data_IF_562011770905
#
_entry.id   IF_562011770905
#
_cell.length_a   1.000
_cell.length_b   1.000
_cell.length_c   1.000
_cell.angle_alpha   90.00
_cell.angle_beta   90.00
_cell.angle_gamma   90.00
#
_symmetry.space_group_name_H-M   'P 1'
#
loop_
_entity.id
_entity.type
_entity.pdbx_description
1 polymer ?
#
# COMPACT_ATOMS: atom_id res chain seq x y z
N UNK A 1 11.51 -6.60 -0.56
CA UNK A 1 11.25 -7.42 -0.84
C UNK A 1 10.37 -6.85 -1.93
N UNK A 2 9.89 -7.37 -3.16
CA UNK A 2 8.86 -6.87 -4.42
C UNK A 2 7.38 -6.67 -3.87
N UNK A 3 7.06 -7.02 -2.74
CA UNK A 3 5.53 -6.73 -2.51
C UNK A 3 5.45 -6.64 -1.15
N UNK A 4 4.52 -6.93 -0.83
CA UNK A 4 4.29 -6.90 0.93
C UNK A 4 4.27 -8.47 1.03
N UNK A 5 3.34 -9.28 0.59
CA UNK A 5 3.50 -10.49 0.89
C UNK A 5 4.79 -11.02 0.74
N UNK A 6 5.31 -10.78 -0.06
CA UNK A 6 6.98 -11.50 -0.11
C UNK A 6 7.68 -10.90 1.13
N UNK A 7 7.48 -9.06 1.67
CA UNK A 7 7.69 -8.63 2.79
C UNK A 7 7.31 -9.08 3.92
N UNK A 8 6.15 -9.84 4.21
CA UNK A 8 6.20 -9.97 5.40
C UNK A 8 6.53 -11.44 5.33
N UNK A 9 6.78 -12.60 4.42
CA UNK A 9 7.31 -13.70 4.36
C UNK A 9 8.85 -13.55 4.92
N UNK A 10 9.60 -12.32 4.45
CA UNK A 10 11.04 -11.93 4.40
C UNK A 10 10.99 -12.00 6.27
N UNK A 11 10.21 -10.58 6.78
CA UNK A 11 10.10 -10.76 8.13
C UNK A 11 9.96 -11.83 8.49
N UNK A 12 8.89 -12.37 8.95
CA UNK A 12 9.10 -13.83 9.51
C UNK A 12 10.04 -14.79 9.45
N UNK A 13 10.84 -14.63 8.39
CA UNK A 13 12.06 -15.49 8.19
C UNK A 13 13.30 -15.30 9.13
N UNK A 14 12.96 -13.84 9.24
CA UNK A 14 14.15 -13.10 10.01
C UNK A 14 13.58 -13.11 11.25
N UNK A 15 12.34 -12.83 12.04
CA UNK A 15 11.91 -13.19 13.37
C UNK A 15 12.35 -14.65 13.95
N UNK A 16 12.08 -15.42 13.20
CA UNK A 16 12.25 -16.86 13.05
C UNK A 16 13.77 -17.33 13.57
N UNK A 17 14.57 -16.77 12.79
CA UNK A 17 16.15 -16.83 13.09
C UNK A 17 16.40 -16.02 14.22
N UNK A 18 15.64 -14.95 14.82
CA UNK A 18 16.07 -14.43 16.13
C UNK A 18 16.65 -13.12 15.87
N UNK A 19 16.42 -12.24 14.84
CA UNK A 19 17.07 -11.57 14.10
C UNK A 19 16.23 -10.16 14.74
N UNK A 20 17.04 -8.91 15.19
CA UNK A 20 16.33 -8.38 16.18
C UNK A 20 16.86 -6.83 16.21
N UNK A 21 17.04 -6.02 15.63
CA UNK A 21 15.83 -5.37 14.80
C UNK A 21 16.22 -6.36 13.41
N UNK A 22 14.78 -6.22 13.13
CA UNK A 22 14.34 -6.80 11.81
C UNK A 22 15.44 -5.56 10.66
N UNK A 23 15.79 -5.97 9.90
CA UNK A 23 16.90 -5.14 8.83
C UNK A 23 15.74 -4.45 7.74
N UNK A 24 15.67 -3.49 7.44
CA UNK A 24 14.87 -2.80 6.52
C UNK A 24 14.00 -3.46 5.70
N UNK A 25 13.34 -3.83 5.38
CA UNK A 25 12.18 -4.31 4.37
C UNK A 25 11.33 -3.60 3.96
N UNK A 26 11.17 -3.50 2.52
CA UNK A 26 10.34 -3.05 1.79
C UNK A 26 8.78 -3.12 1.30
N UNK A 27 8.44 -2.95 0.63
CA UNK A 27 6.88 -3.47 -0.03
C UNK A 27 6.24 -2.80 -0.74
N UNK A 28 5.54 -3.62 -1.29
CA UNK A 28 4.42 -2.63 -1.97
C UNK A 28 3.11 -3.29 -2.07
N UNK A 29 2.11 -2.52 -2.22
CA UNK A 29 0.70 -2.49 -2.31
C UNK A 29 -0.62 -2.19 -1.35
N UNK A 30 0.50 -2.13 0.11
CA UNK A 30 -0.32 -1.47 1.44
C UNK A 30 -1.72 -2.29 1.47
N UNK A 31 -1.02 -3.43 1.65
CA UNK A 31 -1.72 -4.83 2.65
C UNK A 31 -2.11 -4.52 3.98
N UNK A 32 -3.33 -4.66 4.90
CA UNK A 32 -3.43 -4.39 6.38
C UNK A 32 -2.25 -5.50 6.86
N UNK A 33 -1.49 -6.09 6.68
CA UNK A 33 -0.86 -7.42 7.49
C UNK A 33 0.71 -5.81 7.18
N UNK A 34 0.36 -5.44 5.62
CA UNK A 34 2.30 -4.79 6.01
C UNK A 34 1.86 -3.47 6.70
N UNK A 35 1.15 -2.70 6.44
CA UNK A 35 0.45 -1.59 7.19
C UNK A 35 0.79 -1.56 8.94
N UNK A 36 0.10 -3.12 9.40
CA UNK A 36 0.82 -3.54 10.96
C UNK A 36 1.88 -3.94 11.38
N UNK A 37 2.74 -4.13 10.30
CA UNK A 37 4.55 -4.39 10.66
C UNK A 37 4.86 -3.28 10.33
N UNK A 38 4.57 -2.15 9.24
CA UNK A 38 5.05 -1.16 9.63
C UNK A 38 4.36 0.00 10.60
N UNK A 39 3.31 -0.47 11.14
CA UNK A 39 3.11 0.12 12.54
C UNK A 39 3.53 -0.53 13.59
N UNK A 40 4.20 -1.58 13.74
CA UNK A 40 4.64 -2.42 14.76
C UNK A 40 6.34 -2.27 14.60
N UNK A 41 6.67 -1.29 13.65
CA UNK A 41 8.05 -0.99 12.94
C UNK A 41 9.42 -2.14 12.36
N UNK A 42 8.38 -3.08 12.45
CA UNK A 42 9.06 -4.25 12.26
C UNK A 42 9.07 -4.16 9.81
N UNK A 43 8.67 -3.21 9.51
CA UNK A 43 8.20 -3.70 7.69
C UNK A 43 8.98 -1.72 7.47
N UNK A 44 9.97 -1.51 6.84
CA UNK A 44 10.20 -0.38 6.84
C UNK A 44 9.53 0.58 6.09
N UNK A 45 8.45 0.39 4.90
CA UNK A 45 7.64 1.16 3.72
C UNK A 45 6.68 0.21 3.49
N UNK A 46 6.13 0.38 2.30
CA UNK A 46 4.81 0.04 1.76
C UNK A 46 4.83 0.89 0.60
N UNK A 47 4.04 0.71 -0.95
CA UNK A 47 3.87 1.54 -1.62
C UNK A 47 2.01 1.91 -1.97
N UNK A 48 1.59 2.34 -1.34
CA UNK A 48 -0.32 2.55 -1.69
C UNK A 48 -0.46 3.09 -3.36
N UNK A 49 -1.18 2.32 -3.77
CA UNK A 49 -1.57 1.94 -4.80
C UNK A 49 -3.33 2.20 -4.69
N UNK A 50 -3.63 3.65 -5.08
CA UNK A 50 -4.79 3.64 -5.07
C UNK A 50 -5.86 2.94 -6.14
N UNK A 51 -6.90 1.88 -5.53
CA UNK A 51 -7.27 0.82 -6.64
C UNK A 51 -8.55 1.40 -7.29
N UNK A 52 -8.76 1.97 -6.37
CA UNK A 52 -10.35 2.54 -6.85
C UNK A 52 -10.22 3.65 -7.72
N UNK A 53 -9.02 4.52 -8.25
CA UNK A 53 -8.61 5.75 -8.82
C UNK A 53 -8.02 4.75 -10.07
N UNK A 54 -7.95 4.05 -9.94
CA UNK A 54 -6.89 2.95 -11.55
C UNK A 54 -8.30 2.44 -12.01
N UNK A 55 -9.13 2.03 -10.62
CA UNK A 55 -10.45 0.81 -11.69
C UNK A 55 -10.95 1.62 -12.41
N UNK A 56 -11.59 2.75 -11.86
CA UNK A 56 -12.38 3.70 -11.70
C UNK A 56 -12.24 4.45 -13.30
N UNK A 57 -10.66 4.79 -13.58
CA UNK A 57 -10.50 4.94 -15.13
C UNK A 57 -10.00 3.52 -16.13
N UNK A 58 -9.86 2.50 -15.36
CA UNK A 58 -10.23 1.44 -16.07
C UNK A 58 -11.42 1.08 -16.74
N UNK A 59 -12.63 1.35 -16.03
CA UNK A 59 -14.19 1.04 -15.95
C UNK A 59 -14.38 2.21 -17.19
N UNK A 60 -13.67 3.20 -16.97
CA UNK A 60 -14.24 4.41 -18.06
C UNK A 60 -13.31 3.96 -19.69
N UNK A 61 -12.31 3.74 -19.25
CA UNK A 61 -11.87 3.25 -20.56
C UNK A 61 -12.29 2.55 -21.45
N UNK A 62 -12.85 1.06 -20.83
CA UNK A 62 -13.78 -0.14 -21.16
C UNK A 62 -15.23 0.28 -21.93
N UNK A 63 -16.12 1.38 -21.18
CA UNK A 63 -17.01 1.53 -21.54
C UNK A 63 -17.03 2.53 -22.94
N UNK A 64 -15.98 3.38 -22.88
CA UNK A 64 -15.63 4.46 -24.08
C UNK A 64 -15.06 3.50 -25.02
N UNK A 65 -14.87 2.23 -25.15
CA UNK A 65 -14.14 1.32 -26.30
C UNK A 65 -15.53 0.33 -26.72
N UNK A 66 -16.40 0.28 -25.93
CA UNK A 66 -17.64 -0.08 -25.90
C UNK A 66 -18.78 0.18 -26.76
N UNK A 67 -18.55 1.92 -26.64
CA UNK A 67 -19.57 2.98 -27.39
C UNK A 67 -18.57 3.17 -28.43
N UNK A 68 -17.67 2.25 -29.16
CA UNK A 68 -16.88 2.78 -30.12
C UNK A 68 -15.67 4.02 -30.67
N UNK A 69 -15.58 4.44 -29.12
CA UNK A 69 -14.79 5.61 -28.91
C UNK A 69 -13.61 5.40 -28.38
N UNK A 70 -12.87 6.02 -29.09
CA UNK A 70 -10.82 6.10 -28.82
C UNK A 70 -10.47 6.78 -27.53
N UNK A 71 -10.34 5.71 -26.55
CA UNK A 71 -10.56 6.70 -25.07
C UNK A 71 -8.51 7.65 -25.37
N UNK A 72 -8.28 8.99 -24.93
CA UNK A 72 -6.93 9.56 -24.84
C UNK A 72 -6.64 8.71 -23.72
N UNK A 73 -5.22 8.40 -24.66
CA UNK A 73 -4.19 7.81 -24.03
C UNK A 73 -3.05 9.53 -23.34
N UNK A 74 -2.35 9.29 -22.10
CA UNK A 74 -1.59 9.92 -21.88
C UNK A 74 -0.26 9.55 -22.25
N UNK A 75 0.29 8.66 -22.54
CA UNK A 75 1.50 8.09 -22.93
C UNK A 75 1.55 6.88 -23.60
N UNK A 76 2.97 6.47 -24.06
CA UNK A 76 2.90 4.83 -24.54
C UNK A 76 3.86 4.34 -23.66
N UNK A 77 3.50 3.09 -23.71
CA UNK A 77 4.44 1.97 -23.12
C UNK A 77 4.42 1.26 -23.57
N UNK A 78 5.77 0.42 -23.97
CA UNK A 78 5.37 -0.80 -25.27
C UNK A 78 5.08 -0.54 -26.39
N UNK A 79 4.63 0.14 -26.88
CA UNK A 79 3.90 -0.04 -27.93
C UNK A 79 2.26 0.52 -27.72
N UNK A 80 1.96 0.16 -26.42
CA UNK A 80 0.23 0.50 -26.01
C UNK A 80 0.54 1.93 -25.23
N UNK A 81 -0.64 2.45 -26.23
CA UNK A 81 -1.52 3.67 -25.24
C UNK A 81 -1.78 3.48 -23.94
N UNK A 82 -1.18 4.23 -23.15
CA UNK A 82 -1.17 4.08 -21.63
C UNK A 82 -1.70 5.48 -21.07
N UNK A 83 -1.77 5.13 -19.45
CA UNK A 83 -1.85 5.91 -18.49
C UNK A 83 -1.46 5.51 -17.09
N UNK A 84 -0.43 6.33 -16.56
CA UNK A 84 0.17 5.64 -15.08
C UNK A 84 -0.60 6.93 -14.44
N UNK A 85 -0.63 6.14 -13.00
CA UNK A 85 -1.04 6.61 -11.85
C UNK A 85 0.10 6.71 -10.89
N UNK A 86 0.11 8.22 -10.25
CA UNK A 86 1.45 8.30 -9.16
C UNK A 86 1.08 7.63 -7.54
N UNK A 87 2.14 6.76 -7.28
CA UNK A 87 1.29 6.01 -6.13
C UNK A 87 2.59 7.02 -5.14
N UNK A 88 2.19 6.44 -3.59
CA UNK A 88 2.32 7.14 -2.78
C UNK A 88 3.24 6.06 -1.65
N UNK A 89 4.15 6.52 -1.65
CA UNK A 89 5.11 5.68 -0.22
C UNK A 89 4.84 6.13 0.87
N UNK A 90 4.65 4.74 1.63
CA UNK A 90 4.01 5.35 3.13
C UNK A 90 5.24 4.28 4.19
N UNK A 91 5.54 4.83 5.32
CA UNK A 91 6.54 4.40 6.00
C UNK A 91 5.39 5.04 7.24
N UNK A 92 6.01 4.73 9.05
CA UNK A 92 5.62 4.97 10.18
C UNK A 92 5.32 6.77 10.13
N UNK A 93 6.22 7.38 9.44
CA UNK A 93 6.01 8.81 9.14
C UNK A 93 4.95 9.53 8.55
N UNK A 94 4.26 9.01 7.74
CA UNK A 94 2.98 9.46 7.24
C UNK A 94 1.69 8.36 7.19
N UNK A 95 1.92 7.23 7.58
CA UNK A 95 0.81 6.13 7.37
C UNK A 95 -0.51 6.67 8.15
N UNK A 96 -0.71 7.66 8.83
CA UNK A 96 -1.54 8.36 9.36
C UNK A 96 -2.01 9.60 8.21
N UNK A 97 -1.72 10.00 7.77
CA UNK A 97 -2.13 10.84 6.40
C UNK A 97 -2.45 10.01 5.14
N UNK A 98 -1.70 9.19 4.53
CA UNK A 98 -1.62 8.48 3.68
C UNK A 98 -2.61 7.46 3.78
N UNK A 99 -3.20 6.79 4.66
CA UNK A 99 -3.91 5.81 4.81
C UNK A 99 -4.93 6.42 5.44
N UNK A 100 -4.98 6.85 6.69
CA UNK A 100 -6.26 7.17 7.29
C UNK A 100 -6.89 8.23 6.98
N UNK A 101 -6.53 9.07 6.95
CA UNK A 101 -7.09 10.27 7.26
C UNK A 101 -7.66 10.17 5.06
N UNK A 102 -6.69 9.19 4.20
CA UNK A 102 -7.39 9.31 2.71
C UNK A 102 -8.14 7.81 2.71
N UNK A 103 -8.82 8.04 4.34
CA UNK A 103 -9.62 6.48 4.25
C UNK A 103 -9.59 5.31 3.06
N UNK A 104 -8.75 4.99 3.10
CA UNK A 104 -8.40 3.78 2.11
C UNK A 104 -8.45 2.55 3.12
N UNK A 105 -7.42 2.41 4.41
CA UNK A 105 -8.17 1.74 5.80
C UNK A 105 -8.64 1.93 6.82
N UNK A 106 -9.01 1.55 7.79
CA UNK A 106 -9.91 2.44 9.28
C UNK A 106 -8.79 2.12 10.75
N UNK A 107 -8.89 2.82 11.50
CA UNK A 107 -8.38 2.80 12.24
C UNK A 107 -8.41 1.36 13.00
N UNK A 108 -9.92 0.99 12.68
CA UNK A 108 -10.67 -0.43 13.50
C UNK A 108 -9.59 -1.75 12.72
N UNK A 109 -9.43 -1.20 11.56
CA UNK A 109 -8.95 -2.30 11.15
C UNK A 109 -7.59 -2.80 11.69
N UNK A 110 -6.27 -1.93 11.37
CA UNK A 110 -5.42 -1.79 11.86
C UNK A 110 -5.04 -1.79 12.87
N UNK A 111 -5.39 -1.27 13.99
CA UNK A 111 -4.89 -1.16 15.68
C UNK A 111 -5.48 -2.36 16.58
N UNK A 112 -5.71 -3.65 15.72
CA UNK A 112 -5.48 -4.77 16.89
C UNK A 112 -4.86 -5.22 17.50
N UNK A 113 -4.80 -5.89 18.56
CA UNK A 113 -3.94 -6.60 18.88
C UNK A 113 -2.72 -6.13 19.36
N UNK A 114 -1.51 -6.79 19.28
CA UNK A 114 -0.41 -6.02 19.37
C UNK A 114 0.02 -5.06 18.34
N UNK A 115 -0.44 -4.34 17.65
CA UNK A 115 -0.73 -3.23 17.09
C UNK A 115 -1.13 -2.51 17.05
N UNK A 116 -2.09 -1.88 18.60
CA UNK A 116 -3.05 -0.70 19.04
C UNK A 116 -1.94 0.00 19.66
N UNK A 117 -0.63 -0.48 20.36
CA UNK A 117 0.27 0.14 21.39
C UNK A 117 1.20 1.22 19.89
N UNK A 118 1.16 0.71 18.70
CA UNK A 118 1.97 1.38 17.71
C UNK A 118 1.30 2.11 17.12
N UNK A 119 0.01 2.09 17.10
CA UNK A 119 -0.69 2.92 16.66
C UNK A 119 -1.07 3.84 17.14
N UNK A 120 -1.00 4.07 18.57
CA UNK A 120 -1.28 4.99 19.87
C UNK A 120 -0.26 5.82 19.33
N UNK A 121 1.26 5.40 19.42
CA UNK A 121 2.85 6.08 19.65
C UNK A 121 2.53 6.75 17.82
N UNK A 122 1.63 6.28 16.96
CA UNK A 122 1.54 7.14 15.73
C UNK A 122 0.31 7.99 15.53
N UNK A 123 0.16 8.25 16.56
CA UNK A 123 -1.42 9.06 16.73
C UNK A 123 -2.70 8.70 15.86
N UNK A 124 -2.84 7.16 15.37
CA UNK A 124 -4.00 6.87 15.38
C UNK A 124 -4.56 5.83 16.15
N UNK A 125 -5.68 6.76 16.14
CA UNK A 125 -7.30 6.27 17.65
C UNK A 125 -8.41 6.18 16.46
N UNK A 126 -8.96 5.10 17.35
CA UNK A 126 -10.89 4.73 16.98
C UNK A 126 -11.64 5.67 17.04
#
# INVERSE_FOLDING_TARGET
>A
AANDGTGGGAIAAFKAAGVDPVPPVTGNDATIAALQLIIAGDQYNTISKPSEIVAAAAANVAVKLLSGATPKAEMTLYDTPSQLFTPAVVTQENLKAEIIDKKINTAAELCVDRYAEGCKKLGITN
#
